data_IF_725327359579
#
_entry.id   IF_725327359579
#
_cell.length_a   1.000
_cell.length_b   1.000
_cell.length_c   1.000
_cell.angle_alpha   90.00
_cell.angle_beta   90.00
_cell.angle_gamma   90.00
#
_symmetry.space_group_name_H-M   'P 1'
#
loop_
_entity.id
_entity.type
_entity.pdbx_description
1 polymer ?
#
# COMPACT_ATOMS: atom_id res chain seq x y z
N UNK A 1 0.11 47.11 -69.28
CA UNK A 1 -0.32 46.34 -68.53
C UNK A 1 0.31 46.62 -67.32
N UNK A 2 -0.31 46.77 -65.59
CA UNK A 2 1.14 46.90 -64.76
C UNK A 2 0.18 45.98 -63.76
N UNK A 3 0.38 44.81 -63.33
CA UNK A 3 -0.41 43.98 -62.49
C UNK A 3 0.55 44.46 -60.91
N UNK A 4 0.13 44.74 -60.06
CA UNK A 4 0.90 44.72 -58.62
C UNK A 4 0.31 43.71 -57.93
N UNK A 5 0.77 42.63 -57.66
CA UNK A 5 0.37 41.44 -57.03
C UNK A 5 0.21 41.83 -55.85
N UNK A 6 -0.70 42.06 -54.83
CA UNK A 6 -1.14 42.15 -53.63
C UNK A 6 -0.13 41.70 -52.26
N UNK A 7 0.77 41.93 -51.46
CA UNK A 7 1.62 41.80 -50.63
C UNK A 7 0.84 41.19 -49.41
N UNK A 8 0.38 39.77 -49.19
CA UNK A 8 -0.28 39.34 -48.31
C UNK A 8 0.16 39.40 -47.05
N UNK A 9 -0.04 40.10 -46.45
CA UNK A 9 0.01 40.44 -44.59
C UNK A 9 0.33 39.00 -43.93
N UNK A 10 1.27 38.64 -43.13
CA UNK A 10 1.07 37.68 -42.70
C UNK A 10 -0.11 37.78 -41.89
N UNK A 11 -0.84 37.11 -41.49
CA UNK A 11 -2.26 36.47 -40.53
C UNK A 11 -1.20 35.97 -39.51
N UNK A 12 -1.56 35.76 -38.45
CA UNK A 12 -1.23 35.15 -36.86
C UNK A 12 -2.33 34.07 -36.78
N UNK A 13 -2.07 32.70 -37.07
CA UNK A 13 -2.59 31.33 -37.01
C UNK A 13 -2.16 30.69 -35.06
N UNK A 14 -2.88 30.21 -34.80
CA UNK A 14 -3.01 29.63 -33.58
C UNK A 14 -3.02 28.11 -33.89
N UNK A 15 -2.03 26.88 -33.01
CA UNK A 15 -2.28 25.34 -33.20
C UNK A 15 -2.23 25.23 -31.27
N UNK A 16 -3.29 24.81 -30.96
CA UNK A 16 -3.67 24.66 -29.87
C UNK A 16 -2.63 22.64 -29.57
N UNK A 17 -2.81 22.75 -28.42
CA UNK A 17 -1.96 21.14 -27.84
C UNK A 17 -2.82 20.25 -27.91
N UNK A 18 -2.54 19.25 -28.68
CA UNK A 18 -3.16 18.04 -28.78
C UNK A 18 -3.68 17.52 -27.39
N UNK A 19 -4.54 16.83 -26.70
CA UNK A 19 -4.90 15.91 -25.55
C UNK A 19 -4.15 14.54 -25.09
N UNK A 20 -3.44 14.24 -24.23
CA UNK A 20 -3.19 12.70 -23.88
C UNK A 20 -4.05 12.12 -22.57
N UNK A 21 -4.19 11.15 -22.88
CA UNK A 21 -4.64 10.41 -21.90
C UNK A 21 -4.08 9.66 -21.28
N UNK A 22 -4.10 9.56 -19.85
CA UNK A 22 -2.62 8.94 -19.21
C UNK A 22 -3.45 8.16 -17.82
N UNK A 23 -3.10 7.11 -17.70
CA UNK A 23 -4.06 5.95 -16.39
C UNK A 23 -2.44 5.48 -15.96
N UNK A 24 -2.61 5.17 -14.38
CA UNK A 24 -1.53 4.71 -13.83
C UNK A 24 -2.64 2.92 -13.94
N UNK A 25 -1.65 2.05 -13.94
CA UNK A 25 -2.02 0.75 -14.88
C UNK A 25 -0.68 -0.63 -14.05
N UNK A 26 -0.78 -1.50 -13.98
CA UNK A 26 0.03 -2.50 -13.15
C UNK A 26 -0.43 -3.13 -11.95
N UNK A 27 -1.10 -2.35 -11.29
CA UNK A 27 -1.94 -2.41 -9.91
C UNK A 27 -0.24 -2.06 -8.78
N UNK A 28 -0.20 -0.98 -8.95
CA UNK A 28 1.25 -0.38 -7.87
C UNK A 28 0.57 -1.60 -6.61
N UNK A 29 1.88 -2.07 -5.98
CA UNK A 29 1.75 -2.53 -4.92
C UNK A 29 2.64 -2.51 -4.20
N UNK A 30 2.20 -2.55 -2.31
CA UNK A 30 3.02 -2.52 -0.89
C UNK A 30 2.76 -2.88 0.12
N UNK A 31 3.19 -3.49 1.05
CA UNK A 31 3.10 -3.80 2.06
C UNK A 31 2.72 -3.05 3.08
N UNK A 32 1.86 -3.22 4.06
CA UNK A 32 1.27 -2.36 5.16
C UNK A 32 2.67 -1.97 5.79
N UNK A 33 2.90 -0.55 5.89
CA UNK A 33 3.89 0.25 6.48
C UNK A 33 3.15 1.57 6.80
N UNK A 34 1.70 1.60 7.53
CA UNK A 34 1.35 2.65 8.43
C UNK A 34 1.23 3.63 7.55
N UNK A 35 1.37 4.04 6.18
CA UNK A 35 1.13 5.63 5.07
C UNK A 35 0.77 4.96 3.89
N UNK A 36 -0.10 6.05 3.20
CA UNK A 36 -0.59 5.90 1.82
C UNK A 36 0.45 6.32 0.97
N UNK A 37 1.68 6.18 0.63
CA UNK A 37 2.59 6.76 -0.39
C UNK A 37 2.51 5.01 -1.22
N UNK A 38 2.54 5.79 -2.65
CA UNK A 38 2.52 4.83 -3.82
C UNK A 38 4.00 5.00 -4.21
N UNK A 39 4.99 3.61 -4.35
CA UNK A 39 5.95 3.79 -5.42
C UNK A 39 6.01 3.48 -6.87
N UNK A 40 6.21 4.21 -7.61
CA UNK A 40 5.41 4.16 -9.16
C UNK A 40 6.98 4.32 -9.86
N UNK A 41 6.39 3.79 -11.08
CA UNK A 41 7.78 4.11 -12.50
C UNK A 41 6.85 3.81 -13.85
N UNK A 42 7.80 4.18 -14.34
CA UNK A 42 7.55 4.15 -16.17
C UNK A 42 6.71 2.81 -16.30
N UNK A 43 6.87 1.58 -15.63
CA UNK A 43 5.87 0.68 -16.68
C UNK A 43 4.29 0.77 -15.56
N UNK A 44 4.36 1.65 -14.62
CA UNK A 44 2.80 2.01 -13.77
C UNK A 44 1.81 2.99 -14.60
N UNK A 45 2.76 3.55 -15.98
CA UNK A 45 1.60 4.82 -16.14
C UNK A 45 1.52 4.03 -18.31
N UNK A 46 -0.08 4.19 -18.93
CA UNK A 46 -0.05 3.83 -20.02
C UNK A 46 -0.51 5.13 -20.01
N UNK A 47 0.42 5.86 -21.65
CA UNK A 47 0.16 7.23 -21.81
C UNK A 47 -0.52 6.92 -23.88
N UNK A 48 -1.34 7.56 -23.95
CA UNK A 48 -2.32 7.51 -25.23
C UNK A 48 -2.75 9.01 -25.47
N UNK A 49 -2.57 9.15 -27.12
CA UNK A 49 -2.82 10.00 -27.79
C UNK A 49 -1.83 11.23 -28.35
N UNK A 50 -0.25 10.24 -28.52
CA UNK A 50 0.67 11.19 -29.20
C UNK A 50 0.62 11.04 -30.31
N UNK A 51 1.10 11.94 -31.34
CA UNK A 51 1.05 12.17 -32.92
C UNK A 51 1.85 11.13 -33.52
N UNK A 52 1.71 10.27 -34.60
CA UNK A 52 2.45 9.37 -35.04
C UNK A 52 3.86 9.73 -35.20
N UNK A 53 4.72 8.92 -34.50
CA UNK A 53 5.89 8.77 -34.46
C UNK A 53 6.70 9.43 -33.36
N UNK A 54 5.52 10.37 -32.26
CA UNK A 54 6.22 11.31 -31.24
C UNK A 54 5.77 10.01 -29.82
N UNK A 55 6.31 10.50 -28.58
CA UNK A 55 5.82 9.69 -27.21
C UNK A 55 6.98 9.79 -26.38
N UNK A 56 6.11 9.40 -25.64
CA UNK A 56 7.45 9.78 -24.48
C UNK A 56 7.45 8.99 -23.26
N UNK A 57 8.69 8.35 -21.93
CA UNK A 57 7.51 7.71 -20.69
C UNK A 57 8.18 8.44 -19.70
N UNK A 58 6.58 8.27 -18.88
CA UNK A 58 6.64 8.89 -17.56
C UNK A 58 7.81 8.63 -16.27
N UNK A 59 8.38 9.68 -16.13
CA UNK A 59 9.50 9.36 -14.61
C UNK A 59 8.80 9.55 -13.25
N UNK A 60 7.69 10.07 -13.74
CA UNK A 60 7.19 10.58 -11.78
C UNK A 60 7.08 8.62 -11.41
N UNK A 61 7.47 8.97 -10.09
CA UNK A 61 8.32 7.76 -8.97
C UNK A 61 7.16 7.95 -7.90
N UNK A 62 6.67 8.78 -7.72
CA UNK A 62 5.28 8.74 -6.34
C UNK A 62 4.32 9.09 -6.79
N UNK A 63 3.34 8.62 -6.32
CA UNK A 63 1.61 8.92 -5.79
C UNK A 63 1.61 8.64 -4.40
N UNK A 64 0.24 8.56 -4.33
CA UNK A 64 -0.67 8.48 -3.05
C UNK A 64 -1.92 7.28 -3.36
N UNK A 65 -2.23 6.57 -2.52
CA UNK A 65 -2.97 5.49 -2.03
C UNK A 65 -4.07 6.53 -1.55
N UNK A 66 -5.65 6.25 -2.13
CA UNK A 66 -6.83 6.71 -0.79
C UNK A 66 -6.83 6.96 0.23
N UNK A 67 -6.58 5.48 0.72
CA UNK A 67 -6.10 5.35 2.09
C UNK A 67 -4.40 4.70 2.51
N UNK A 68 -4.25 4.51 3.54
CA UNK A 68 -3.32 4.03 4.50
C UNK A 68 -3.12 2.48 4.79
N UNK A 69 -4.62 2.24 4.70
CA UNK A 69 -4.84 0.48 5.28
C UNK A 69 -4.72 -0.43 3.98
N UNK A 70 -4.88 -1.69 4.41
CA UNK A 70 -4.56 -2.54 3.51
C UNK A 70 -5.77 -2.61 2.83
N UNK A 71 -5.62 -3.06 1.43
CA UNK A 71 -7.09 -2.98 0.84
C UNK A 71 -6.72 -2.55 -1.11
N UNK A 72 -7.89 -2.44 -1.71
CA UNK A 72 -7.42 -2.28 -2.73
C UNK A 72 -7.63 -0.72 -3.00
N UNK A 73 -6.79 0.09 -3.09
CA UNK A 73 -7.72 1.70 -3.64
C UNK A 73 -7.09 2.33 -4.90
N UNK A 74 -7.89 3.37 -4.78
CA UNK A 74 -7.53 4.47 -6.22
C UNK A 74 -5.83 4.83 -5.57
N UNK A 75 -4.82 4.97 -6.90
CA UNK A 75 -3.92 5.19 -6.61
C UNK A 75 -3.84 7.21 -7.86
N UNK A 76 -3.54 8.38 -6.65
CA UNK A 76 -3.31 9.41 -7.57
C UNK A 76 -1.94 9.80 -7.57
N UNK A 77 -1.42 10.20 -8.45
CA UNK A 77 -0.17 11.43 -9.14
C UNK A 77 -0.24 12.60 -9.63
N UNK A 78 -0.26 13.76 -9.84
CA UNK A 78 0.11 14.98 -10.36
C UNK A 78 0.78 14.18 -11.28
N UNK A 79 1.11 15.11 -12.50
CA UNK A 79 1.81 14.94 -13.83
C UNK A 79 1.68 16.35 -14.58
N UNK A 80 3.09 16.72 -14.52
CA UNK A 80 3.90 18.00 -15.52
C UNK A 80 4.65 17.51 -16.45
N UNK A 81 5.22 18.66 -17.81
CA UNK A 81 5.80 17.88 -18.91
C UNK A 81 7.48 18.11 -18.06
N UNK A 82 7.71 18.00 -16.98
CA UNK A 82 8.85 18.08 -16.44
C UNK A 82 8.53 16.56 -15.67
N UNK A 83 8.06 15.37 -15.66
CA UNK A 83 7.56 14.59 -15.65
C UNK A 83 7.83 13.43 -16.36
N UNK A 84 8.36 13.67 -17.67
CA UNK A 84 8.55 12.95 -19.03
C UNK A 84 9.74 12.65 -19.25
N UNK A 85 10.27 11.59 -19.94
CA UNK A 85 11.43 11.51 -20.64
C UNK A 85 11.00 11.76 -22.50
N UNK A 86 11.14 12.86 -23.30
CA UNK A 86 10.52 12.73 -24.53
C UNK A 86 11.48 11.79 -25.55
N UNK A 87 10.62 11.03 -26.35
CA UNK A 87 11.00 10.24 -27.44
C UNK A 87 11.99 11.60 -28.30
N UNK A 88 12.91 11.22 -29.46
CA UNK A 88 13.47 11.85 -30.14
C UNK A 88 12.70 12.73 -31.36
N UNK A 89 12.58 14.29 -31.39
CA UNK A 89 11.32 14.72 -32.23
C UNK A 89 9.64 15.08 -31.69
N UNK A 90 9.78 14.57 -30.40
CA UNK A 90 8.28 14.94 -29.26
C UNK A 90 8.91 16.30 -28.20
N UNK A 91 7.78 17.28 -28.37
CA UNK A 91 7.57 18.50 -27.60
C UNK A 91 6.52 18.29 -27.08
N UNK A 92 6.74 18.00 -25.51
CA UNK A 92 6.18 18.24 -24.56
C UNK A 92 5.00 19.32 -24.35
N UNK A 93 5.32 20.62 -24.65
CA UNK A 93 4.48 21.55 -24.70
C UNK A 93 3.41 21.27 -26.09
N UNK A 94 3.49 20.57 -26.78
CA UNK A 94 2.73 20.33 -28.05
C UNK A 94 1.33 19.93 -26.93
N UNK A 95 1.41 18.84 -25.95
CA UNK A 95 0.42 18.10 -25.30
C UNK A 95 -0.13 18.89 -24.18
N UNK A 96 -1.96 18.54 -23.70
CA UNK A 96 -2.15 18.45 -22.91
C UNK A 96 -2.12 17.48 -21.95
N UNK A 97 -1.39 17.61 -21.05
CA UNK A 97 -0.73 16.15 -19.87
C UNK A 97 -2.34 16.49 -18.73
N UNK A 98 -3.74 15.40 -19.01
CA UNK A 98 -4.03 15.41 -17.44
C UNK A 98 -3.29 15.49 -16.43
N UNK A 99 -3.89 16.02 -15.28
CA UNK A 99 -3.45 16.10 -13.68
C UNK A 99 -4.45 16.24 -13.21
N UNK A 100 -5.07 15.63 -12.15
CA UNK A 100 -3.91 14.50 -11.41
C UNK A 100 -4.54 13.15 -12.47
N UNK A 101 -3.66 11.90 -12.52
CA UNK A 101 -3.68 10.69 -13.05
C UNK A 101 -3.69 9.96 -12.47
N UNK A 102 -5.07 8.74 -12.05
CA UNK A 102 -5.57 7.99 -11.52
C UNK A 102 -5.12 6.32 -12.13
N UNK A 103 -5.67 5.19 -11.01
CA UNK A 103 -5.73 4.14 -11.35
C UNK A 103 -5.58 3.03 -10.10
N UNK A 104 -5.78 1.85 -10.44
CA UNK A 104 -5.70 1.13 -8.92
C UNK A 104 -4.45 0.55 -8.35
N UNK A 105 -4.34 0.60 -7.15
CA UNK A 105 -3.45 -0.10 -6.43
C UNK A 105 -3.45 -1.15 -5.27
N UNK A 106 -2.89 -1.94 -4.60
CA UNK A 106 -3.07 -2.33 -3.77
C UNK A 106 -2.21 -2.36 -2.52
N UNK A 107 -2.30 -2.19 -1.81
CA UNK A 107 -2.08 -2.52 0.14
C UNK A 107 -2.18 -3.52 0.09
N UNK A 108 -1.35 -4.57 0.60
CA UNK A 108 -1.03 -5.81 1.25
C UNK A 108 -0.64 -5.97 2.66
N UNK A 109 -1.87 -7.01 3.19
CA UNK A 109 -1.67 -6.97 4.23
C UNK A 109 -0.44 -7.01 5.16
N UNK A 110 0.21 -6.46 6.03
CA UNK A 110 1.74 -7.09 6.89
C UNK A 110 1.15 -8.47 7.33
N UNK A 111 2.31 -9.19 7.20
CA UNK A 111 2.00 -10.72 7.82
C UNK A 111 2.43 -10.69 9.12
N UNK A 112 1.93 -11.03 10.23
CA UNK A 112 2.42 -11.04 11.72
C UNK A 112 2.79 -12.73 12.23
N UNK A 113 2.77 -13.68 11.09
CA UNK A 113 2.80 -15.11 11.24
C UNK A 113 3.87 -15.54 12.17
N UNK A 114 3.86 -17.25 12.44
CA UNK A 114 4.39 -18.10 13.56
C UNK A 114 5.83 -16.89 13.48
N UNK A 115 6.28 -16.61 15.05
CA UNK A 115 7.51 -15.93 15.01
C UNK A 115 8.01 -14.59 14.72
N UNK A 116 7.41 -13.54 14.30
CA UNK A 116 6.91 -12.52 14.43
C UNK A 116 6.12 -11.84 15.57
N UNK A 117 4.75 -12.60 15.69
CA UNK A 117 4.35 -12.71 17.02
C UNK A 117 5.35 -13.49 18.04
N UNK A 118 6.05 -13.32 18.48
CA UNK A 118 5.93 -14.25 20.01
C UNK A 118 5.27 -14.13 20.73
N UNK A 119 4.18 -15.16 20.64
CA UNK A 119 3.38 -15.86 21.68
C UNK A 119 3.85 -16.79 22.57
N UNK A 120 4.64 -15.91 23.26
CA UNK A 120 5.26 -16.76 24.78
C UNK A 120 4.46 -16.51 25.48
N UNK A 121 3.78 -17.47 26.56
CA UNK A 121 3.51 -17.43 27.83
C UNK A 121 4.78 -17.47 28.74
N UNK A 122 5.30 -15.75 29.20
CA UNK A 122 6.07 -15.41 29.91
C UNK A 122 5.77 -15.56 31.47
N UNK A 123 4.71 -15.75 32.28
CA UNK A 123 4.43 -15.15 33.13
C UNK A 123 4.30 -16.52 34.16
N UNK A 124 4.71 -17.97 33.82
CA UNK A 124 5.17 -18.92 33.98
C UNK A 124 3.40 -19.95 34.80
N UNK A 125 2.55 -19.53 34.12
CA UNK A 125 1.36 -19.91 34.96
C UNK A 125 1.02 -21.37 35.91
N UNK A 126 0.72 -20.87 37.12
CA UNK A 126 1.11 -22.42 37.72
C UNK A 126 -0.63 -22.73 38.18
N UNK A 127 -0.34 -23.75 38.90
CA UNK A 127 -1.34 -24.65 39.56
C UNK A 127 -1.44 -25.31 40.50
N UNK A 128 -2.27 -25.44 41.23
CA UNK A 128 -2.04 -26.75 42.50
C UNK A 128 -2.73 -28.11 41.13
N UNK A 129 -2.24 -29.25 41.27
CA UNK A 129 -2.55 -30.38 40.52
C UNK A 129 -3.73 -31.04 40.91
N UNK A 130 -4.71 -30.88 40.07
CA UNK A 130 -5.84 -31.69 40.08
C UNK A 130 -6.83 -32.49 39.04
N UNK A 131 -5.22 -33.07 38.32
CA UNK A 131 -5.76 -33.94 37.23
C UNK A 131 -6.49 -33.53 36.14
N UNK A 132 -6.02 -32.45 35.99
CA UNK A 132 -6.50 -32.05 34.44
C UNK A 132 -5.18 -30.90 33.44
N UNK A 133 -5.41 -31.10 32.67
CA UNK A 133 -4.43 -29.86 31.36
C UNK A 133 -5.18 -27.98 31.48
N UNK A 134 -6.10 -28.30 31.79
CA UNK A 134 -6.57 -26.46 32.28
C UNK A 134 -5.61 -25.49 32.50
N UNK A 135 -4.89 -24.36 32.23
CA UNK A 135 -4.02 -23.54 32.16
C UNK A 135 -4.75 -22.22 31.94
N UNK A 136 -4.68 -21.65 33.32
CA UNK A 136 -5.11 -20.21 33.45
C UNK A 136 -4.46 -18.86 32.86
N UNK A 137 -4.82 -18.54 31.91
CA UNK A 137 -4.12 -17.04 31.60
C UNK A 137 -4.48 -15.96 31.40
N UNK A 138 -3.52 -14.79 31.68
CA UNK A 138 -3.77 -13.48 31.88
C UNK A 138 -3.32 -12.52 30.51
N UNK A 139 -3.85 -11.44 30.00
CA UNK A 139 -3.38 -10.81 29.48
C UNK A 139 -2.00 -10.72 29.04
N UNK A 140 -1.02 -10.17 30.50
CA UNK A 140 0.17 -10.12 30.77
C UNK A 140 1.02 -11.04 30.79
N UNK A 141 0.34 -12.71 30.37
CA UNK A 141 1.27 -13.56 29.76
C UNK A 141 1.93 -14.02 28.42
N UNK A 142 0.80 -12.73 27.90
CA UNK A 142 1.83 -13.13 26.26
C UNK A 142 2.28 -11.59 25.47
N UNK A 143 3.04 -12.09 25.34
CA UNK A 143 3.61 -10.76 24.37
C UNK A 143 3.08 -10.83 22.65
N UNK A 144 3.22 -9.86 22.46
CA UNK A 144 2.82 -9.78 20.83
C UNK A 144 4.23 -9.24 19.92
N UNK A 145 4.34 -9.40 18.96
CA UNK A 145 5.50 -8.69 17.84
C UNK A 145 5.09 -8.59 16.66
N UNK A 146 6.09 -7.40 16.12
CA UNK A 146 5.69 -7.68 14.50
C UNK A 146 4.78 -6.04 14.07
N UNK A 147 3.91 -6.06 14.81
CA UNK A 147 3.25 -4.56 14.64
C UNK A 147 4.15 -3.37 14.06
N UNK A 148 4.14 -2.26 13.58
CA UNK A 148 4.30 -0.98 13.01
C UNK A 148 4.56 -0.26 14.50
N UNK A 149 5.58 -0.01 14.89
CA UNK A 149 5.61 1.04 15.87
C UNK A 149 4.59 1.75 16.22
N UNK A 150 4.09 2.03 17.58
CA UNK A 150 2.53 2.47 18.03
C UNK A 150 1.84 1.88 17.26
N UNK A 151 1.86 0.52 16.80
CA UNK A 151 0.73 -0.18 17.03
C UNK A 151 0.70 -1.38 17.67
N UNK A 152 -0.63 -2.42 17.89
CA UNK A 152 -0.26 -3.82 18.62
C UNK A 152 -1.57 -3.95 18.58
N UNK A 153 -2.06 -4.90 20.02
CA UNK A 153 -3.01 -6.00 20.39
C UNK A 153 -2.87 -5.93 21.40
N UNK A 154 -3.87 -6.61 22.21
CA UNK A 154 -3.85 -7.66 23.32
C UNK A 154 -4.94 -8.66 23.45
N UNK A 155 -3.83 -10.27 23.92
CA UNK A 155 -4.88 -11.30 23.59
C UNK A 155 -5.64 -11.18 25.02
N UNK A 156 -6.72 -11.84 24.46
CA UNK A 156 -8.52 -11.71 25.46
C UNK A 156 -8.44 -13.22 26.10
N UNK A 157 -8.20 -14.12 25.16
CA UNK A 157 -8.22 -15.76 25.55
C UNK A 157 -7.16 -15.94 26.98
N UNK A 158 -8.16 -16.78 28.03
CA UNK A 158 -7.82 -17.09 29.45
C UNK A 158 -7.26 -18.50 29.53
N UNK A 159 -7.88 -19.12 28.58
CA UNK A 159 -7.45 -20.68 28.49
C UNK A 159 -6.77 -21.61 27.91
N UNK A 160 -5.77 -21.98 28.23
CA UNK A 160 -4.49 -22.59 27.34
C UNK A 160 -4.97 -24.54 28.35
N UNK A 161 -3.57 -24.73 27.52
CA UNK A 161 -3.35 -26.02 27.99
C UNK A 161 -2.13 -26.43 28.18
N UNK A 162 -2.10 -27.33 29.13
CA UNK A 162 -0.59 -27.97 29.52
C UNK A 162 -0.61 -29.28 28.86
N UNK A 163 0.64 -29.52 28.89
CA UNK A 163 0.85 -30.97 27.83
C UNK A 163 1.01 -32.06 28.15
N UNK A 164 0.29 -32.26 29.74
CA UNK A 164 -0.36 -33.26 30.70
C UNK A 164 -0.95 -33.18 31.75
N UNK A 165 -1.66 -33.88 32.34
CA UNK A 165 -2.65 -33.54 33.76
C UNK A 165 -1.45 -33.85 34.65
N UNK A 166 0.06 -34.26 34.49
CA UNK A 166 0.71 -34.87 35.48
C UNK A 166 1.98 -33.32 36.47
N UNK A 167 2.13 -33.88 37.35
CA UNK A 167 2.95 -32.76 38.03
C UNK A 167 4.45 -32.85 37.59
N UNK A 168 4.84 -31.37 37.75
CA UNK A 168 5.74 -30.92 36.76
C UNK A 168 5.74 -29.88 35.84
N UNK A 169 6.97 -29.45 35.16
CA UNK A 169 7.26 -28.57 34.28
C UNK A 169 6.58 -29.11 33.26
N UNK A 170 5.68 -28.10 32.39
CA UNK A 170 5.02 -28.84 31.19
C UNK A 170 4.95 -27.51 30.29
N UNK A 171 4.63 -28.06 29.19
CA UNK A 171 4.32 -26.50 27.91
C UNK A 171 3.42 -26.39 27.93
N UNK A 172 2.71 -25.01 28.20
CA UNK A 172 1.65 -24.83 27.93
C UNK A 172 1.27 -24.01 26.50
N UNK A 173 0.19 -24.45 26.00
CA UNK A 173 -0.54 -24.33 24.96
C UNK A 173 -1.54 -23.58 24.62
N UNK A 174 -1.51 -22.49 23.27
CA UNK A 174 -3.19 -21.87 23.12
C UNK A 174 -3.59 -22.04 21.76
N UNK A 175 -5.02 -21.80 21.47
CA UNK A 175 -5.15 -21.62 20.26
C UNK A 175 -5.96 -20.57 20.07
N UNK A 176 -5.23 -19.70 19.28
CA UNK A 176 -5.93 -18.56 19.22
C UNK A 176 -6.83 -18.47 17.96
N UNK A 177 -8.02 -17.37 17.99
CA UNK A 177 -8.80 -16.94 16.86
C UNK A 177 -8.84 -15.43 16.98
N UNK A 178 -8.77 -14.93 15.61
CA UNK A 178 -8.91 -13.63 15.10
C UNK A 178 -9.62 -12.67 16.29
N UNK A 179 -11.00 -13.19 16.87
CA UNK A 179 -11.50 -13.01 18.00
C UNK A 179 -11.34 -12.56 19.34
N UNK A 180 -9.68 -13.30 19.52
CA UNK A 180 -8.93 -13.11 20.93
C UNK A 180 -8.19 -12.16 20.86
N UNK A 181 -8.05 -11.13 20.04
CA UNK A 181 -7.29 -10.23 19.66
C UNK A 181 -7.70 -8.77 19.75
N UNK A 182 -7.54 -8.03 20.70
CA UNK A 182 -8.33 -6.94 20.82
C UNK A 182 -7.09 -5.25 20.79
N UNK A 183 -7.67 -4.94 19.65
CA UNK A 183 -6.07 -4.05 19.41
C UNK A 183 -6.09 -2.84 19.64
N UNK A 184 -5.03 -1.96 20.26
CA UNK A 184 -4.45 -0.65 20.97
C UNK A 184 -5.12 0.27 19.91
N UNK A 185 -5.50 1.15 20.71
CA UNK A 185 -5.96 2.57 19.91
C UNK A 185 -4.93 2.84 19.07
N UNK A 186 -6.01 3.18 17.84
CA UNK A 186 -4.76 3.34 16.59
C UNK A 186 -4.93 2.04 15.20
N UNK A 187 -4.47 1.10 16.33
CA UNK A 187 -4.56 -0.52 15.54
C UNK A 187 -5.48 -0.54 14.75
N UNK A 188 -5.50 -1.18 13.41
CA UNK A 188 -6.63 -1.63 12.61
C UNK A 188 -6.45 -2.89 12.01
N UNK A 189 -6.32 -4.46 13.02
CA UNK A 189 -5.99 -5.38 12.95
C UNK A 189 -6.15 -5.95 11.29
N UNK A 190 -7.19 -4.93 10.38
CA UNK A 190 -7.47 -5.87 8.92
C UNK A 190 -6.22 -5.57 8.06
N UNK A 191 -4.73 -4.59 9.05
CA UNK A 191 -4.03 -4.29 7.80
C UNK A 191 -3.34 -5.27 8.18
N UNK A 192 -3.41 -6.16 8.85
CA UNK A 192 -2.45 -7.60 9.36
C UNK A 192 -2.98 -8.88 8.98
N UNK A 193 -2.20 -9.49 9.01
CA UNK A 193 -2.19 -11.45 8.58
C UNK A 193 -1.95 -12.11 9.12
#
# INVERSE_FOLDING_TARGET
SNYLLPSVGAIQGEITPAPLTITIIGNPTKTYDGNNSASLGPANFQVDGFVSGEGATVTQTSGTYASSDAGLWTVTTPLDSSDFDPNSGTLMSNYIIPSPVTGLGTIVRRNLGPGVIVVDITGNPTKVYDGNTVATLAPGDYTLGGFIAGEGATITQTVGEYGSPNAGQQAVTVQLAPSDFDPDPGTNLNNYT
#
